data_IF_554698297574
#
_entry.id   IF_554698297574
#
_cell.length_a   1.000
_cell.length_b   1.000
_cell.length_c   1.000
_cell.angle_alpha   90.00
_cell.angle_beta   90.00
_cell.angle_gamma   90.00
#
_symmetry.space_group_name_H-M   'P 1'
#
loop_
_entity.id
_entity.type
_entity.pdbx_description
1 polymer ?
#
# COMPACT_ATOMS: atom_id res chain seq x y z
N UNK A 1 58.27 1.33 -37.52
CA UNK A 1 57.92 -0.22 -37.13
C UNK A 1 56.44 -0.38 -36.48
N UNK A 2 55.09 0.05 -37.34
CA UNK A 2 54.15 -0.80 -37.18
C UNK A 2 53.69 -2.09 -36.87
N UNK A 3 54.45 -2.67 -37.89
CA UNK A 3 54.73 -4.38 -37.42
C UNK A 3 54.72 -4.90 -36.94
N UNK A 4 56.38 -4.52 -35.98
CA UNK A 4 56.33 -5.04 -34.64
C UNK A 4 55.50 -4.68 -33.45
N UNK A 5 54.74 -3.66 -33.48
CA UNK A 5 54.10 -3.55 -32.39
C UNK A 5 52.58 -4.39 -32.61
N UNK A 6 52.04 -4.55 -33.99
CA UNK A 6 50.96 -5.82 -34.08
C UNK A 6 51.65 -6.49 -34.04
N UNK A 7 52.58 -7.03 -34.13
CA UNK A 7 53.08 -8.48 -33.99
C UNK A 7 53.48 -8.94 -32.56
N UNK A 8 54.04 -7.53 -31.52
CA UNK A 8 54.16 -7.85 -30.52
C UNK A 8 51.97 -7.53 -29.47
N UNK A 9 51.30 -7.35 -30.23
CA UNK A 9 50.10 -7.03 -29.66
C UNK A 9 49.48 -8.67 -29.96
N UNK A 10 49.54 -9.41 -31.02
CA UNK A 10 49.18 -10.38 -31.39
C UNK A 10 50.11 -11.66 -30.46
N UNK A 11 51.00 -11.48 -30.30
CA UNK A 11 51.57 -12.15 -29.49
C UNK A 11 50.70 -12.53 -27.96
N UNK A 12 50.93 -11.00 -27.43
CA UNK A 12 50.28 -11.06 -26.05
C UNK A 12 48.70 -11.15 -26.15
N UNK A 13 48.04 -11.75 -27.40
CA UNK A 13 46.43 -11.59 -27.35
C UNK A 13 47.12 -13.35 -27.21
N UNK A 14 47.54 -14.07 -27.87
CA UNK A 14 47.91 -15.23 -28.13
C UNK A 14 48.31 -15.73 -26.82
N UNK A 15 49.22 -15.30 -26.00
CA UNK A 15 49.73 -15.33 -24.66
C UNK A 15 48.38 -15.49 -23.64
N UNK A 16 48.18 -14.33 -23.51
CA UNK A 16 46.70 -14.28 -23.10
C UNK A 16 45.45 -15.26 -22.95
N UNK A 17 45.24 -15.79 -24.62
CA UNK A 17 44.37 -16.77 -24.32
C UNK A 17 44.86 -18.21 -24.19
N UNK A 18 46.08 -18.43 -24.28
CA UNK A 18 47.06 -19.52 -24.14
C UNK A 18 46.99 -19.89 -22.34
N UNK A 19 46.91 -18.68 -21.70
CA UNK A 19 46.83 -18.80 -20.12
C UNK A 19 45.39 -18.48 -19.93
N UNK A 20 44.57 -18.12 -20.43
CA UNK A 20 43.18 -18.38 -20.26
C UNK A 20 42.89 -19.45 -20.24
N UNK A 21 42.78 -20.67 -20.72
CA UNK A 21 42.38 -22.15 -20.96
C UNK A 21 43.14 -22.82 -19.79
N UNK A 22 42.02 -22.48 -18.10
CA UNK A 22 41.99 -22.80 -17.10
C UNK A 22 41.78 -22.28 -15.65
N UNK A 23 40.69 -20.55 -15.88
CA UNK A 23 40.41 -20.27 -15.31
C UNK A 23 38.84 -20.15 -15.21
N UNK A 24 38.63 -21.07 -14.04
CA UNK A 24 37.36 -22.03 -13.63
C UNK A 24 36.35 -20.53 -13.63
N UNK A 25 35.52 -20.61 -14.24
CA UNK A 25 34.01 -19.63 -13.36
C UNK A 25 34.32 -18.27 -12.56
N UNK A 26 35.04 -17.26 -12.78
CA UNK A 26 35.28 -16.07 -12.36
C UNK A 26 34.17 -15.30 -12.90
N UNK A 27 33.83 -15.06 -14.11
CA UNK A 27 32.52 -15.12 -14.75
C UNK A 27 31.11 -14.66 -14.20
N UNK A 28 31.03 -15.91 -13.43
CA UNK A 28 29.70 -15.81 -12.05
C UNK A 28 29.52 -14.93 -11.21
N UNK A 29 30.68 -14.79 -10.96
CA UNK A 29 30.90 -13.92 -9.78
C UNK A 29 31.07 -12.10 -10.35
N UNK A 30 32.22 -12.05 -11.35
CA UNK A 30 32.05 -10.61 -11.77
C UNK A 30 30.37 -10.31 -12.51
N UNK A 31 29.54 -11.34 -13.08
CA UNK A 31 28.41 -11.14 -13.82
C UNK A 31 27.42 -10.85 -12.55
N UNK A 32 27.81 -11.42 -11.41
CA UNK A 32 27.04 -11.02 -9.71
C UNK A 32 27.16 -9.29 -9.28
N UNK A 33 28.85 -8.87 -9.23
CA UNK A 33 28.90 -8.15 -8.46
C UNK A 33 28.80 -6.60 -9.57
N UNK A 34 28.95 -7.05 -10.98
CA UNK A 34 28.02 -6.00 -12.13
C UNK A 34 26.68 -5.64 -11.56
N UNK A 35 25.95 -6.57 -11.31
CA UNK A 35 24.33 -6.47 -11.40
C UNK A 35 24.26 -5.89 -9.98
N UNK A 36 25.23 -5.93 -9.37
CA UNK A 36 24.87 -5.88 -7.47
C UNK A 36 25.01 -3.87 -7.85
N UNK A 37 26.66 -3.84 -8.24
CA UNK A 37 26.66 -2.32 -8.66
C UNK A 37 25.65 -1.39 -9.50
N UNK A 38 25.28 -2.12 -10.74
CA UNK A 38 23.79 -1.50 -11.49
C UNK A 38 22.72 -1.48 -10.60
N UNK A 39 22.44 -2.27 -9.73
CA UNK A 39 21.06 -1.95 -9.05
C UNK A 39 21.23 -0.92 -7.90
N UNK A 40 22.60 -1.05 -7.52
CA UNK A 40 23.02 -0.02 -6.40
C UNK A 40 22.98 1.25 -7.25
N UNK A 41 23.66 1.90 -8.44
CA UNK A 41 23.56 2.92 -8.92
C UNK A 41 22.23 3.41 -9.54
N UNK A 42 21.48 2.44 -10.03
CA UNK A 42 19.93 2.60 -10.08
C UNK A 42 19.13 3.01 -9.26
N UNK A 43 19.56 2.54 -7.91
CA UNK A 43 18.55 2.70 -6.64
C UNK A 43 19.04 4.16 -6.54
N UNK A 44 20.42 4.45 -6.62
CA UNK A 44 21.06 5.82 -6.01
C UNK A 44 20.18 7.61 -6.94
N UNK A 45 20.04 6.68 -8.28
CA UNK A 45 19.80 7.79 -8.98
C UNK A 45 18.11 7.94 -8.92
N UNK A 46 17.19 7.01 -8.78
CA UNK A 46 16.06 6.97 -8.05
C UNK A 46 16.03 7.53 -6.90
N UNK A 47 17.06 7.17 -5.95
CA UNK A 47 16.83 8.48 -4.54
C UNK A 47 16.69 10.04 -4.33
N UNK A 48 17.74 10.33 -5.82
CA UNK A 48 18.05 11.28 -6.29
C UNK A 48 16.95 12.07 -6.69
N UNK A 49 16.46 11.39 -7.69
CA UNK A 49 15.05 11.89 -8.16
C UNK A 49 13.72 12.36 -7.03
N UNK A 50 13.73 10.96 -6.22
CA UNK A 50 12.67 11.22 -5.44
C UNK A 50 12.90 12.78 -4.22
N UNK A 51 14.44 12.83 -4.39
CA UNK A 51 14.63 14.08 -3.76
C UNK A 51 14.73 15.36 -4.14
N UNK A 52 15.32 15.66 -5.40
CA UNK A 52 14.58 16.54 -5.68
C UNK A 52 12.97 16.42 -6.22
N UNK A 53 11.90 15.40 -5.99
CA UNK A 53 10.48 15.78 -5.81
C UNK A 53 10.47 16.74 -4.64
N UNK A 54 10.66 15.63 -3.80
CA UNK A 54 10.84 16.17 -2.09
C UNK A 54 10.97 17.81 -1.89
N UNK A 55 12.10 18.03 -2.64
CA UNK A 55 12.49 19.57 -2.47
C UNK A 55 11.73 20.69 -3.09
N UNK A 56 11.09 20.39 -4.32
CA UNK A 56 10.60 21.00 -5.22
C UNK A 56 8.50 21.15 -4.29
N UNK A 57 8.66 19.72 -3.66
CA UNK A 57 7.12 20.01 -2.57
C UNK A 57 7.29 20.55 -1.55
N UNK A 58 8.38 20.65 -0.91
CA UNK A 58 8.84 21.20 0.45
C UNK A 58 8.46 22.68 0.42
N UNK A 59 8.93 23.55 -0.69
CA UNK A 59 8.56 25.15 -1.48
C UNK A 59 7.22 25.48 -1.29
N UNK A 60 5.98 24.27 -1.71
CA UNK A 60 4.94 24.62 -1.83
C UNK A 60 4.25 24.76 -0.87
N UNK A 61 4.70 24.43 0.69
CA UNK A 61 4.21 24.46 2.23
C UNK A 61 4.78 25.32 3.36
N UNK A 62 5.93 26.48 2.44
CA UNK A 62 6.55 27.47 3.57
C UNK A 62 6.02 28.82 3.58
N UNK A 63 4.74 29.09 2.12
CA UNK A 63 3.93 30.40 2.05
C UNK A 63 2.90 30.56 2.95
N UNK A 64 1.96 29.63 4.24
CA UNK A 64 1.07 29.69 4.54
C UNK A 64 1.12 29.53 6.39
N UNK A 65 2.11 30.12 7.17
CA UNK A 65 1.88 30.41 8.71
C UNK A 65 2.83 31.58 8.63
N UNK A 66 2.14 32.60 9.67
CA UNK A 66 2.91 33.08 10.52
C UNK A 66 2.41 34.80 10.35
N UNK A 67 1.64 35.29 11.05
CA UNK A 67 1.31 35.70 12.57
C UNK A 67 -0.02 37.01 12.59
N UNK A 68 0.23 37.77 13.78
CA UNK A 68 -1.01 37.41 14.51
C UNK A 68 -1.98 38.86 15.03
N UNK A 69 -2.86 38.77 15.82
CA UNK A 69 -3.66 39.90 16.54
C UNK A 69 -3.50 41.19 17.06
N UNK A 70 -4.36 41.64 16.75
CA UNK A 70 -4.67 43.35 17.30
C UNK A 70 -6.06 43.57 17.01
N UNK A 71 -6.72 43.95 18.55
CA UNK A 71 -7.54 44.21 18.99
C UNK A 71 -7.74 46.17 18.88
N UNK A 72 -9.35 46.85 18.49
CA UNK A 72 -9.84 47.72 18.71
C UNK A 72 -8.97 49.61 18.83
N UNK A 73 -9.68 50.64 19.56
CA UNK A 73 -10.70 51.01 18.98
C UNK A 73 -10.86 52.32 18.75
N UNK A 74 -11.63 52.67 17.43
CA UNK A 74 -12.31 54.36 17.69
C UNK A 74 -13.53 54.75 16.85
N UNK A 75 -13.89 55.72 17.11
CA UNK A 75 -15.54 56.11 17.21
C UNK A 75 -16.35 57.23 16.28
N UNK A 76 -17.34 57.21 16.01
CA UNK A 76 -18.22 58.33 15.42
C UNK A 76 -17.67 59.35 13.94
N UNK A 77 -18.47 60.50 13.65
CA UNK A 77 -20.04 60.16 13.29
C UNK A 77 -20.81 59.97 11.46
N UNK A 78 -21.80 60.27 11.67
CA UNK A 78 -23.34 59.88 10.57
C UNK A 78 -22.61 60.76 9.45
N UNK A 79 -23.97 61.19 8.28
CA UNK A 79 -25.14 61.28 8.45
C UNK A 79 -25.85 60.42 7.08
N UNK A 80 -27.03 60.15 6.70
CA UNK A 80 -28.09 59.32 6.05
C UNK A 80 -28.11 60.55 4.39
N UNK A 81 -29.12 59.94 3.33
CA UNK A 81 -30.23 59.25 3.19
C UNK A 81 -30.60 58.15 2.30
N UNK A 82 -31.67 57.93 2.43
CA UNK A 82 -32.67 57.03 1.28
C UNK A 82 -32.06 56.15 0.74
N UNK A 83 -33.13 54.97 -0.12
CA UNK A 83 -34.67 54.59 -0.50
C UNK A 83 -34.79 53.22 -1.09
N UNK A 84 -35.75 53.07 -0.06
CA UNK A 84 -36.69 51.77 -0.92
C UNK A 84 -36.70 50.25 -0.33
N UNK A 85 -37.23 49.51 0.08
CA UNK A 85 -37.56 48.36 1.06
C UNK A 85 -37.03 46.99 0.17
N UNK A 86 -37.35 46.19 0.86
CA UNK A 86 -37.11 44.56 0.59
C UNK A 86 -36.17 43.15 1.53
N UNK A 87 -36.39 42.46 2.36
CA UNK A 87 -35.46 41.59 3.21
C UNK A 87 -35.59 40.89 2.54
N UNK A 88 -34.21 40.30 1.50
CA UNK A 88 -33.85 39.13 1.17
C UNK A 88 -33.94 38.20 2.35
N UNK A 89 -34.32 37.00 2.31
CA UNK A 89 -34.24 35.90 2.82
C UNK A 89 -32.62 35.06 2.19
N UNK A 90 -31.52 35.16 2.96
CA UNK A 90 -30.72 35.04 2.55
C UNK A 90 -29.80 33.92 3.96
N UNK A 91 -30.08 34.28 5.00
CA UNK A 91 -29.93 33.76 6.54
C UNK A 91 -30.70 32.43 7.24
N UNK A 92 -31.65 31.97 6.52
CA UNK A 92 -32.23 31.12 7.26
C UNK A 92 -32.07 29.86 7.07
N UNK A 93 -31.54 29.14 5.72
CA UNK A 93 -30.77 27.84 5.37
C UNK A 93 -29.64 28.05 6.34
N UNK A 94 -28.47 28.62 6.38
CA UNK A 94 -27.50 27.89 6.96
C UNK A 94 -27.53 28.01 8.57
N UNK A 95 -28.55 29.04 9.30
CA UNK A 95 -28.95 28.27 10.39
C UNK A 95 -30.27 27.61 10.87
N UNK A 96 -31.04 26.56 9.76
CA UNK A 96 -31.61 25.64 9.67
C UNK A 96 -30.61 24.29 9.72
N UNK A 97 -29.53 24.58 8.48
CA UNK A 97 -28.09 23.38 7.95
C UNK A 97 -27.32 23.22 9.52
N UNK A 98 -27.29 24.20 10.40
CA UNK A 98 -26.58 23.95 11.36
C UNK A 98 -27.32 23.58 12.70
N UNK A 99 -28.86 23.91 12.43
CA UNK A 99 -29.40 23.01 13.58
C UNK A 99 -30.07 21.56 13.44
N UNK A 100 -30.29 21.63 11.89
CA UNK A 100 -30.02 20.49 11.21
C UNK A 100 -28.99 18.86 11.69
N UNK A 101 -27.78 19.38 11.46
CA UNK A 101 -26.24 18.99 11.74
C UNK A 101 -26.56 18.84 12.99
N UNK A 102 -26.60 19.43 13.98
CA UNK A 102 -26.48 19.58 15.25
C UNK A 102 -27.58 18.90 16.14
N UNK A 103 -28.85 18.46 15.53
CA UNK A 103 -30.09 17.46 16.15
C UNK A 103 -29.57 16.35 15.69
N UNK A 104 -28.71 15.95 14.22
CA UNK A 104 -28.19 14.98 13.51
C UNK A 104 -27.07 14.22 14.16
N UNK A 105 -26.29 15.32 15.01
CA UNK A 105 -25.37 15.03 16.34
C UNK A 105 -26.15 14.40 17.33
N UNK A 106 -26.67 15.22 17.68
CA UNK A 106 -27.39 15.02 19.15
C UNK A 106 -28.13 13.35 19.06
N UNK A 107 -28.73 13.32 17.85
CA UNK A 107 -29.43 12.18 17.53
C UNK A 107 -28.63 10.78 17.52
N UNK A 108 -27.05 10.32 16.81
CA UNK A 108 -26.08 9.76 16.85
C UNK A 108 -25.70 9.42 18.44
N UNK A 109 -25.46 10.62 18.95
CA UNK A 109 -25.46 10.34 20.15
C UNK A 109 -26.12 9.55 21.29
N UNK A 110 -27.50 9.43 21.16
CA UNK A 110 -28.42 8.90 21.76
C UNK A 110 -28.61 7.53 21.21
N UNK A 111 -27.52 6.82 20.53
CA UNK A 111 -27.36 5.79 19.91
C UNK A 111 -26.94 5.12 20.88
N UNK A 112 -27.79 3.57 21.22
CA UNK A 112 -27.28 2.65 21.84
C UNK A 112 -25.48 2.01 21.56
N UNK A 113 -24.51 2.55 22.12
CA UNK A 113 -22.88 2.20 22.12
C UNK A 113 -23.17 0.83 21.42
N UNK A 114 -22.55 0.60 20.16
CA UNK A 114 -22.55 -0.80 19.59
C UNK A 114 -21.03 -1.35 20.71
N UNK A 115 -21.58 -2.48 21.34
CA UNK A 115 -20.43 -2.85 21.87
C UNK A 115 -20.05 -4.08 21.19
N UNK A 116 -18.76 -4.10 21.19
CA UNK A 116 -17.65 -5.50 20.16
C UNK A 116 -16.95 -6.19 21.32
N UNK A 117 -16.66 -7.49 21.11
CA UNK A 117 -15.73 -8.11 22.21
C UNK A 117 -15.39 -9.23 20.77
N UNK A 118 -13.92 -9.10 21.17
CA UNK A 118 -13.35 -9.95 20.69
C UNK A 118 -12.68 -11.09 21.75
N UNK A 119 -12.87 -12.34 21.30
CA UNK A 119 -13.05 -13.47 22.52
C UNK A 119 -11.81 -14.31 22.22
N UNK A 120 -11.31 -14.27 20.81
CA UNK A 120 -9.93 -15.44 20.66
C UNK A 120 -8.67 -13.77 20.06
N UNK A 121 -7.73 -14.06 19.70
CA UNK A 121 -6.86 -13.15 19.19
C UNK A 121 -7.29 -13.07 17.11
N UNK A 122 -7.73 -14.06 16.77
CA UNK A 122 -8.19 -13.47 15.62
C UNK A 122 -9.22 -12.65 15.70
N UNK A 123 -10.39 -12.94 16.61
CA UNK A 123 -11.31 -11.42 16.84
C UNK A 123 -10.98 -10.52 17.13
N UNK A 124 -9.54 -10.27 17.78
CA UNK A 124 -9.26 -9.23 18.25
C UNK A 124 -8.44 -8.17 17.23
N UNK A 125 -8.07 -9.44 16.62
CA UNK A 125 -6.92 -8.52 14.50
C UNK A 125 -8.33 -8.29 14.04
N UNK A 126 -9.81 -8.84 13.79
CA UNK A 126 -10.44 -8.04 13.56
C UNK A 126 -10.66 -6.71 13.78
N UNK A 127 -11.20 -6.92 15.19
CA UNK A 127 -11.86 -5.75 15.84
C UNK A 127 -10.65 -4.61 15.48
N UNK A 128 -9.10 -4.74 15.74
CA UNK A 128 -8.25 -3.51 15.71
C UNK A 128 -8.26 -3.13 13.88
N UNK A 129 -8.20 -3.84 12.81
CA UNK A 129 -8.93 -3.86 11.28
C UNK A 129 -10.27 -2.89 11.06
N UNK A 130 -11.25 -3.26 11.82
CA UNK A 130 -12.23 -3.01 11.36
C UNK A 130 -12.38 -1.46 12.16
N UNK A 131 -11.87 -1.25 13.20
CA UNK A 131 -11.72 -0.09 14.10
C UNK A 131 -10.82 0.97 13.16
N UNK A 132 -9.53 0.55 12.78
CA UNK A 132 -8.58 1.29 12.18
C UNK A 132 -9.17 1.12 10.29
N UNK A 133 -9.80 0.76 9.90
CA UNK A 133 -10.20 1.04 8.40
C UNK A 133 -11.57 1.20 8.32
N UNK A 134 -12.02 2.12 9.70
CA UNK A 134 -13.53 2.70 9.53
C UNK A 134 -13.28 4.19 8.82
N UNK A 135 -14.92 4.86 7.79
CA UNK A 135 -14.82 5.92 6.98
C UNK A 135 -14.11 7.48 7.67
N UNK A 136 -13.83 7.48 8.98
CA UNK A 136 -12.95 8.24 9.65
C UNK A 136 -11.65 8.44 10.22
N UNK A 137 -11.06 6.85 9.91
CA UNK A 137 -9.74 6.51 10.10
C UNK A 137 -8.77 7.38 9.20
N UNK A 138 -7.73 8.33 10.16
CA UNK A 138 -6.68 8.69 9.16
C UNK A 138 -5.85 7.76 8.46
N UNK A 139 -5.81 6.51 8.11
CA UNK A 139 -5.15 5.47 7.09
C UNK A 139 -5.95 5.60 6.06
N UNK A 140 -7.35 6.09 6.02
CA UNK A 140 -7.91 6.30 5.03
C UNK A 140 -7.87 7.07 3.62
N UNK A 141 -6.35 7.91 4.07
CA UNK A 141 -5.53 8.34 2.50
C UNK A 141 -5.08 7.47 2.09
N UNK A 142 -4.95 6.19 2.12
CA UNK A 142 -4.33 4.63 1.34
C UNK A 142 -5.51 4.00 0.85
N UNK A 143 -6.97 4.91 0.98
CA UNK A 143 -7.90 3.46 0.27
C UNK A 143 -7.54 2.88 -1.00
N UNK A 144 -6.92 3.11 -1.59
CA UNK A 144 -6.41 2.25 -2.78
C UNK A 144 -5.44 0.69 -2.44
N UNK A 145 -4.77 1.20 -1.23
CA UNK A 145 -3.92 0.21 -0.88
C UNK A 145 -4.61 -0.56 0.38
N UNK A 146 -5.34 0.01 1.27
CA UNK A 146 -6.24 -0.32 2.40
C UNK A 146 -7.65 -1.48 1.75
N UNK A 147 -8.32 -0.42 0.45
CA UNK A 147 -8.81 -1.60 0.16
C UNK A 147 -8.71 -2.44 -1.05
N UNK A 148 -7.47 -2.89 -1.35
CA UNK A 148 -6.89 -3.83 -1.71
C UNK A 148 -6.67 -4.96 -0.87
N UNK A 149 -6.56 -4.54 0.08
CA UNK A 149 -5.81 -5.23 1.10
C UNK A 149 -7.62 -5.66 1.94
N UNK A 150 -8.41 -5.43 2.39
CA UNK A 150 -9.86 -5.33 2.50
C UNK A 150 -10.49 -6.38 1.58
N UNK A 151 -10.39 -5.97 0.20
CA UNK A 151 -11.29 -6.11 -0.75
C UNK A 151 -10.99 -7.27 -1.84
N UNK A 152 -9.63 -7.75 -1.49
CA UNK A 152 -8.25 -8.43 -2.12
C UNK A 152 -7.93 -8.29 -3.24
N UNK A 153 -6.96 -9.04 -3.89
CA UNK A 153 -6.36 -8.77 -4.94
C UNK A 153 -7.02 -8.63 -6.51
N UNK A 154 -6.73 -7.61 -6.99
CA UNK A 154 -7.55 -7.47 -8.69
C UNK A 154 -6.61 -8.48 -9.35
N UNK A 155 -5.31 -9.05 -9.18
CA UNK A 155 -4.61 -10.22 -9.62
C UNK A 155 -4.26 -11.28 -8.99
N UNK A 156 -5.09 -12.68 -8.65
CA UNK A 156 -4.59 -13.37 -7.55
C UNK A 156 -3.59 -14.31 -8.18
N UNK A 157 -3.64 -14.41 -9.45
CA UNK A 157 -2.50 -14.97 -10.41
C UNK A 157 -1.02 -14.56 -9.89
N UNK A 158 -1.08 -13.24 -9.66
CA UNK A 158 0.35 -13.18 -10.11
C UNK A 158 1.12 -13.54 -8.25
N UNK A 159 -0.04 -12.93 -7.71
CA UNK A 159 0.64 -13.29 -6.15
C UNK A 159 0.26 -14.49 -5.86
N UNK A 160 -0.26 -15.92 -6.59
CA UNK A 160 -0.57 -16.93 -6.40
C UNK A 160 1.03 -17.79 -6.84
N UNK A 161 1.70 -17.67 -7.22
CA UNK A 161 3.38 -17.96 -7.44
C UNK A 161 4.21 -17.41 -6.51
N UNK A 162 4.07 -16.34 -6.13
CA UNK A 162 4.86 -15.97 -4.80
C UNK A 162 4.44 -16.50 -3.71
N UNK A 163 3.27 -16.23 -3.39
CA UNK A 163 3.20 -17.22 -2.59
C UNK A 163 3.54 -18.87 -2.56
N UNK A 164 2.61 -19.09 -3.25
CA UNK A 164 3.09 -20.95 -3.58
C UNK A 164 4.88 -20.82 -3.68
N UNK A 165 5.81 -20.16 -3.71
CA UNK A 165 6.74 -20.20 -3.49
C UNK A 165 7.36 -19.84 -1.80
N UNK A 166 6.64 -19.29 -1.13
CA UNK A 166 6.71 -18.65 0.13
C UNK A 166 6.29 -19.85 0.89
N UNK A 167 5.14 -21.05 0.40
CA UNK A 167 4.45 -22.46 1.12
C UNK A 167 5.34 -23.43 1.00
N UNK A 168 5.68 -23.14 -0.51
CA UNK A 168 6.83 -24.67 -1.09
C UNK A 168 7.61 -24.76 -0.09
N UNK A 169 8.11 -23.22 0.25
CA UNK A 169 9.81 -23.40 1.06
C UNK A 169 9.64 -24.02 2.37
N UNK A 170 8.41 -23.91 3.30
CA UNK A 170 8.30 -24.20 4.50
C UNK A 170 7.96 -25.61 4.60
N UNK A 171 7.03 -25.82 3.46
CA UNK A 171 6.38 -27.23 3.67
C UNK A 171 7.34 -28.79 3.43
N UNK A 172 7.84 -28.17 2.13
CA UNK A 172 9.18 -29.36 1.56
C UNK A 172 9.61 -29.63 3.10
N UNK A 173 10.05 -28.98 3.99
CA UNK A 173 11.43 -29.83 5.13
C UNK A 173 10.41 -30.66 5.89
N UNK A 174 9.05 -30.25 6.35
CA UNK A 174 8.01 -31.03 6.67
C UNK A 174 7.41 -32.27 6.21
N UNK A 175 7.08 -32.29 5.30
CA UNK A 175 6.46 -33.24 4.40
C UNK A 175 7.91 -34.64 3.91
N UNK A 176 9.21 -33.91 4.02
CA UNK A 176 10.10 -34.84 3.78
C UNK A 176 10.82 -35.59 5.00
N UNK A 177 10.30 -34.78 6.26
CA UNK A 177 10.68 -35.43 7.47
C UNK A 177 9.45 -36.73 7.75
N UNK A 178 8.09 -36.22 6.90
CA UNK A 178 6.94 -37.25 7.65
C UNK A 178 7.23 -38.20 6.68
N UNK A 179 8.01 -38.29 5.34
CA UNK A 179 7.81 -39.16 4.20
C UNK A 179 9.17 -39.05 3.29
N UNK A 180 10.31 -39.32 3.94
CA UNK A 180 11.41 -39.89 3.70
C UNK A 180 11.89 -40.59 2.20
N UNK A 181 10.96 -41.59 2.53
CA UNK A 181 10.84 -42.42 1.47
C UNK A 181 10.62 -41.70 -0.35
N UNK A 182 9.53 -40.84 -0.30
CA UNK A 182 8.89 -40.57 -0.89
C UNK A 182 9.95 -39.46 -2.38
N UNK A 183 10.06 -39.29 -3.74
CA UNK A 183 10.26 -38.42 -4.70
C UNK A 183 10.07 -36.97 -4.57
N UNK A 184 11.10 -36.06 -5.05
CA UNK A 184 10.80 -34.82 -4.60
C UNK A 184 9.60 -34.13 -5.70
N UNK A 185 9.55 -35.09 -6.62
CA UNK A 185 7.99 -34.89 -7.66
C UNK A 185 6.99 -35.00 -7.21
N UNK A 186 7.21 -36.12 -6.12
CA UNK A 186 5.38 -36.11 -5.54
C UNK A 186 5.29 -35.53 -3.90
N UNK A 187 6.69 -35.55 -3.58
CA UNK A 187 6.74 -34.36 -2.54
C UNK A 187 5.86 -32.98 -3.39
N UNK A 188 6.13 -32.47 -3.99
CA UNK A 188 6.23 -31.11 -4.88
C UNK A 188 4.61 -31.60 -5.18
N UNK A 189 4.22 -32.77 -5.64
CA UNK A 189 2.44 -32.99 -6.01
C UNK A 189 1.55 -33.05 -4.80
N UNK A 190 2.12 -33.39 -3.54
CA UNK A 190 1.59 -33.07 -2.50
C UNK A 190 1.40 -31.87 -1.48
N UNK A 191 1.93 -30.96 -1.76
CA UNK A 191 2.49 -29.82 -1.56
C UNK A 191 1.38 -28.88 -2.41
N UNK A 192 1.83 -29.23 -3.51
CA UNK A 192 0.81 -28.07 -4.62
C UNK A 192 -0.61 -28.53 -4.26
N UNK A 193 -1.21 -30.13 -3.94
CA UNK A 193 -2.83 -30.08 -3.25
C UNK A 193 -3.10 -29.57 -2.13
N UNK A 194 -2.13 -29.81 -1.43
CA UNK A 194 -2.48 -28.90 0.25
C UNK A 194 -2.69 -27.46 0.00
N UNK A 195 -1.22 -26.78 -0.83
CA UNK A 195 -1.71 -25.39 -1.48
C UNK A 195 -2.94 -25.11 -2.13
N UNK A 196 -3.49 -26.34 -2.68
CA UNK A 196 -4.68 -25.33 -3.35
C UNK A 196 -5.27 -25.28 -2.38
N UNK A 197 -6.00 -26.12 -1.38
CA UNK A 197 -6.76 -25.87 -0.10
C UNK A 197 -6.46 -24.98 0.63
N UNK A 198 -5.02 -24.74 0.75
CA UNK A 198 -4.87 -23.74 2.00
C UNK A 198 -5.28 -22.26 1.90
N UNK A 199 -5.47 -21.59 2.98
CA UNK A 199 -6.49 -20.42 3.30
C UNK A 199 -5.36 -19.22 2.90
N UNK A 200 -3.75 -19.84 2.73
CA UNK A 200 -2.66 -18.67 2.76
C UNK A 200 -2.59 -18.62 0.75
N UNK A 201 -3.13 -19.23 0.10
CA UNK A 201 -3.59 -18.85 -1.38
C UNK A 201 -4.49 -18.06 -1.51
N UNK A 202 -3.84 -17.06 -2.55
CA UNK A 202 -4.79 -15.67 -2.87
C UNK A 202 -6.19 -16.21 -3.44
N UNK A 203 -5.78 -16.96 -4.30
CA UNK A 203 -7.26 -17.44 -4.74
C UNK A 203 -8.29 -18.12 -4.19
N UNK A 204 -8.15 -18.43 -3.34
CA UNK A 204 -9.35 -18.96 -2.34
C UNK A 204 -9.49 -18.08 -1.19
N UNK A 205 -8.91 -16.87 -0.99
CA UNK A 205 -9.61 -15.50 -0.13
C UNK A 205 -10.26 -14.86 -1.66
N UNK A 206 -11.31 -13.64 -1.11
CA UNK A 206 -12.23 -13.24 -1.65
C UNK A 206 -11.60 -12.14 -2.92
N UNK A 207 -11.79 -12.14 -3.91
CA UNK A 207 -11.07 -11.20 -4.84
C UNK A 207 -12.10 -10.28 -5.49
N UNK A 208 -11.92 -9.40 -5.75
CA UNK A 208 -12.69 -8.10 -6.88
C UNK A 208 -12.52 -8.75 -8.41
N UNK A 209 -13.38 -8.25 -9.19
CA UNK A 209 -13.40 -8.10 -10.38
C UNK A 209 -12.69 -7.37 -11.04
N UNK A 210 -11.66 -7.60 -12.23
CA UNK A 210 -10.90 -6.73 -12.60
C UNK A 210 -11.28 -5.53 -13.09
N UNK A 211 -13.35 -5.30 -13.37
CA UNK A 211 -13.83 -4.31 -14.04
C UNK A 211 -14.67 -3.75 -12.84
N UNK A 212 -14.99 -4.25 -11.56
CA UNK A 212 -15.41 -3.48 -10.81
C UNK A 212 -15.26 -1.78 -10.37
N UNK A 213 -16.25 -1.61 -10.60
CA UNK A 213 -16.07 0.67 -10.44
C UNK A 213 -15.59 0.65 -9.02
N UNK A 214 -15.55 2.07 -8.78
CA UNK A 214 -14.68 2.09 -7.07
C UNK A 214 -15.63 2.14 -6.13
N UNK A 215 -16.79 2.75 -6.78
CA UNK A 215 -18.55 2.48 -5.97
C UNK A 215 -18.59 0.64 -6.07
N UNK A 216 -18.75 0.58 -6.53
CA UNK A 216 -18.77 -1.83 -6.25
C UNK A 216 -17.40 -1.89 -5.36
N UNK A 217 -16.18 -1.73 -5.33
CA UNK A 217 -15.02 -1.87 -4.39
C UNK A 217 -15.46 -1.32 -2.75
N UNK A 218 -16.04 -0.27 -2.64
CA UNK A 218 -16.37 0.71 -1.54
C UNK A 218 -17.80 0.50 -0.90
N UNK A 219 -18.52 -0.30 -2.05
CA UNK A 219 -19.65 -0.74 -1.05
C UNK A 219 -19.45 -2.45 -0.63
N UNK A 220 -18.48 -3.17 -1.10
CA UNK A 220 -17.92 -4.60 -0.85
C UNK A 220 -17.38 -4.64 0.24
N UNK A 221 -16.31 -3.72 0.54
CA UNK A 221 -15.52 -3.28 1.95
C UNK A 221 -16.20 -2.50 2.68
N UNK A 222 -17.23 -2.28 2.72
CA UNK A 222 -18.54 -1.74 3.87
C UNK A 222 -19.11 -2.85 3.77
N UNK A 223 -19.35 -3.96 3.61
CA UNK A 223 -20.27 -4.74 3.48
C UNK A 223 -19.17 -6.29 4.43
N UNK A 224 -18.11 -6.22 4.04
CA UNK A 224 -17.10 -6.71 4.66
C UNK A 224 -17.28 -6.26 6.06
N UNK A 225 -16.87 -4.99 6.26
CA UNK A 225 -16.61 -4.57 7.65
C UNK A 225 -17.84 -5.02 8.24
N UNK A 226 -18.91 -4.52 7.67
CA UNK A 226 -20.62 -4.87 8.38
C UNK A 226 -20.73 -6.43 8.84
N UNK A 227 -20.39 -7.61 8.11
CA UNK A 227 -20.19 -8.71 8.27
C UNK A 227 -18.96 -9.23 9.79
N UNK A 228 -17.68 -8.45 9.71
CA UNK A 228 -16.71 -8.72 10.54
C UNK A 228 -17.41 -7.78 12.01
N UNK A 229 -18.45 -6.93 11.99
CA UNK A 229 -18.65 -5.88 13.16
C UNK A 229 -19.85 -6.99 13.78
N UNK A 230 -20.57 -7.81 12.88
CA UNK A 230 -21.52 -8.59 13.25
C UNK A 230 -21.21 -9.50 14.01
N UNK A 231 -20.15 -10.48 13.41
CA UNK A 231 -19.17 -11.43 14.01
C UNK A 231 -19.10 -11.20 15.38
N UNK A 232 -18.43 -9.88 15.49
CA UNK A 232 -17.82 -9.54 17.37
C UNK A 232 -18.62 -8.92 17.84
N UNK A 233 -20.06 -8.15 17.50
CA UNK A 233 -21.15 -8.43 17.83
C UNK A 233 -21.83 -8.76 19.37
N UNK A 234 -21.92 -8.41 20.68
CA UNK A 234 -22.15 -9.16 21.40
C UNK A 234 -23.72 -8.84 22.12
#
# INVERSE_FOLDING_TARGET
SEKDAQDRKKKEQEESKKWGVGAKQVGKKEDQEAKRLEKLARKKEAEELLAAENKTNAKSTAARTGGPSKLGPTVKPTPKPAVAPLPAVRGVGKKAEAKEKKAEQMADENKPVEEYAASNMDDALLLMDTVNEGPGSASAGSALKGAQAVVGDRHPERRAKAAYEAYKAIQIPLIKQENPKLRQSQIDQLVFKSWKKAPENPRNQANVAYNAKQSDIDQLSAQLTEQAKEHLRI
#
